data_IF_094468947519
#
_entry.id   IF_094468947519
#
_cell.length_a   1.000
_cell.length_b   1.000
_cell.length_c   1.000
_cell.angle_alpha   90.00
_cell.angle_beta   90.00
_cell.angle_gamma   90.00
#
_symmetry.space_group_name_H-M   'P 1'
#
loop_
_entity.id
_entity.type
_entity.pdbx_description
1 polymer ?
#
# COMPACT_ATOMS: atom_id res chain seq x y z
N UNK A 1 21.76 13.52 13.85
CA UNK A 1 20.34 12.65 13.88
C UNK A 1 19.78 14.01 13.23
N UNK A 2 18.83 13.36 12.27
CA UNK A 2 17.80 14.24 11.63
C UNK A 2 16.54 14.42 12.09
N UNK A 3 16.16 15.42 12.54
CA UNK A 3 15.12 16.04 13.63
C UNK A 3 13.36 15.39 12.61
N UNK A 4 13.68 14.51 12.61
CA UNK A 4 12.22 13.87 12.23
C UNK A 4 11.16 14.47 12.59
N UNK A 5 9.82 15.07 11.91
CA UNK A 5 8.85 15.54 12.36
C UNK A 5 7.65 14.81 11.85
N UNK A 6 6.17 14.06 12.40
CA UNK A 6 5.23 13.72 11.75
C UNK A 6 4.39 14.29 12.01
N UNK A 7 3.22 14.60 10.93
CA UNK A 7 2.02 14.62 11.26
C UNK A 7 0.78 13.49 10.98
N UNK A 8 -0.23 13.33 11.67
CA UNK A 8 -1.00 12.22 11.98
C UNK A 8 -2.25 12.13 11.75
N UNK A 9 -2.94 11.70 11.40
CA UNK A 9 -4.74 11.38 10.94
C UNK A 9 -5.13 10.01 11.86
N UNK A 10 -6.35 9.86 11.89
CA UNK A 10 -6.76 8.92 11.75
C UNK A 10 -8.28 8.65 12.09
N UNK A 11 -9.08 7.83 11.84
CA UNK A 11 -10.62 7.40 11.87
C UNK A 11 -11.35 5.89 11.55
N UNK A 12 -12.54 6.10 12.13
CA UNK A 12 -13.26 4.83 11.72
C UNK A 12 -14.42 5.14 11.45
N UNK A 13 -15.19 4.55 10.61
CA UNK A 13 -16.45 4.55 10.55
C UNK A 13 -17.36 2.81 10.64
N UNK A 14 -18.59 2.87 10.84
CA UNK A 14 -19.02 1.91 10.96
C UNK A 14 -19.54 1.35 9.99
N UNK A 15 -19.50 1.67 8.29
CA UNK A 15 -20.21 1.96 7.30
C UNK A 15 -21.37 1.68 7.43
N UNK A 16 -22.34 1.59 6.25
CA UNK A 16 -23.56 1.77 6.15
C UNK A 16 -24.47 0.00 6.20
N UNK A 17 -24.11 -1.01 5.93
CA UNK A 17 -24.42 -1.88 6.03
C UNK A 17 -24.03 -2.74 7.65
N UNK A 18 -22.92 -2.41 8.19
CA UNK A 18 -22.50 -3.35 9.39
C UNK A 18 -23.25 -2.55 10.76
N UNK A 19 -23.99 -3.24 11.61
CA UNK A 19 -24.55 -2.63 13.07
C UNK A 19 -23.36 -2.08 14.15
N UNK A 20 -22.38 -2.92 14.09
CA UNK A 20 -21.35 -2.19 15.32
C UNK A 20 -20.31 -1.93 14.87
N UNK A 21 -19.36 -1.83 15.12
CA UNK A 21 -17.65 -1.53 14.46
C UNK A 21 -17.32 -2.54 15.01
N UNK A 22 -16.73 -3.50 14.40
CA UNK A 22 -15.87 -4.56 14.98
C UNK A 22 -13.90 -4.36 14.73
N UNK A 23 -13.55 -2.92 13.86
CA UNK A 23 -12.37 -2.15 13.52
C UNK A 23 -12.00 -1.91 14.96
N UNK A 24 -10.91 -2.12 15.12
CA UNK A 24 -9.66 -1.29 16.46
C UNK A 24 -8.90 -0.78 15.72
N UNK A 25 -8.59 0.23 16.54
CA UNK A 25 -6.86 1.10 16.12
C UNK A 25 -6.62 2.26 16.96
N UNK A 26 -5.20 1.89 17.13
CA UNK A 26 -4.86 3.14 18.44
C UNK A 26 -3.40 3.61 17.72
N UNK A 27 -2.99 5.31 18.14
CA UNK A 27 -1.98 5.76 17.78
C UNK A 27 -1.47 6.67 18.81
N UNK A 28 -0.17 6.06 19.19
CA UNK A 28 0.96 6.68 20.01
C UNK A 28 1.78 7.87 19.35
N UNK A 29 1.90 9.23 19.52
CA UNK A 29 2.32 9.83 18.76
C UNK A 29 3.69 10.07 19.43
N UNK A 30 4.40 9.80 20.48
CA UNK A 30 5.46 9.52 21.19
C UNK A 30 5.60 8.80 22.44
N UNK A 31 5.98 7.42 21.85
CA UNK A 31 6.17 6.13 22.62
C UNK A 31 6.55 6.86 24.15
N UNK A 32 6.98 7.94 23.97
CA UNK A 32 7.72 8.48 25.64
C UNK A 32 6.96 8.83 26.93
N UNK A 33 5.88 8.93 25.98
CA UNK A 33 4.46 9.58 26.72
C UNK A 33 3.65 8.62 26.66
N UNK A 34 2.34 7.94 27.59
CA UNK A 34 2.00 6.62 27.79
C UNK A 34 0.13 7.37 27.78
N UNK A 35 0.34 8.18 26.32
CA UNK A 35 -0.76 8.62 26.39
C UNK A 35 -1.24 8.62 24.38
N UNK A 36 -2.25 7.70 24.29
CA UNK A 36 -2.78 6.77 22.98
C UNK A 36 -3.95 7.88 23.05
N UNK A 37 -3.58 8.25 21.43
CA UNK A 37 -5.08 9.49 21.13
C UNK A 37 -5.13 9.16 19.73
N UNK A 38 -6.53 9.43 19.50
CA UNK A 38 -6.98 9.61 17.99
C UNK A 38 -6.75 10.96 17.68
N UNK A 39 -5.61 10.86 16.57
CA UNK A 39 -5.56 12.31 16.02
C UNK A 39 -6.57 13.26 15.43
N UNK A 40 -6.70 14.03 16.03
CA UNK A 40 -8.23 15.21 15.32
C UNK A 40 -7.86 16.49 14.51
N UNK A 41 -6.11 16.81 14.78
CA UNK A 41 -5.48 17.81 14.14
C UNK A 41 -4.19 17.48 13.74
N UNK A 42 -4.12 17.84 12.49
CA UNK A 42 -2.76 17.74 11.40
C UNK A 42 -1.71 18.73 12.26
N UNK A 43 -1.74 18.54 13.34
CA UNK A 43 -0.45 19.15 13.68
C UNK A 43 1.17 18.71 14.09
N UNK A 44 2.19 19.30 13.39
CA UNK A 44 3.13 18.63 13.71
C UNK A 44 4.17 18.56 14.57
N UNK A 45 4.52 17.26 14.48
CA UNK A 45 5.11 16.74 16.20
C UNK A 45 6.30 16.25 15.85
N UNK A 46 7.44 16.51 16.88
CA UNK A 46 8.87 16.27 16.65
C UNK A 46 9.04 14.42 17.18
N UNK A 47 9.17 13.58 16.27
CA UNK A 47 9.35 12.30 16.50
C UNK A 47 10.25 11.62 18.04
N UNK A 48 9.52 10.76 18.83
CA UNK A 48 9.84 10.76 20.41
C UNK A 48 11.29 9.94 20.14
N UNK A 49 11.93 9.62 21.59
CA UNK A 49 12.62 8.97 21.68
C UNK A 49 12.58 7.44 20.74
N UNK A 50 11.26 7.04 21.45
CA UNK A 50 10.66 5.99 21.29
C UNK A 50 9.59 5.84 20.08
N UNK A 51 9.98 6.51 19.59
CA UNK A 51 9.04 6.94 17.82
C UNK A 51 7.67 7.21 18.52
N UNK A 52 7.27 6.57 17.12
CA UNK A 52 5.79 6.81 16.97
C UNK A 52 4.72 5.25 16.50
N UNK A 53 3.94 5.09 17.34
CA UNK A 53 3.17 3.57 17.02
C UNK A 53 1.79 3.66 16.66
N UNK A 54 1.87 3.16 15.45
CA UNK A 54 -0.05 3.24 14.66
C UNK A 54 -0.15 1.98 14.50
N UNK A 55 -1.98 0.95 15.13
CA UNK A 55 -2.06 -0.30 14.77
C UNK A 55 -3.40 0.28 15.00
N UNK A 56 -3.94 -0.88 13.62
CA UNK A 56 -5.23 -1.36 12.85
C UNK A 56 -5.87 -2.52 13.43
N UNK A 57 -6.31 -3.03 13.81
CA UNK A 57 -6.92 -4.33 14.02
C UNK A 57 -8.10 -4.54 13.72
N UNK A 58 -8.84 -5.53 12.80
CA UNK A 58 -9.74 -5.71 12.05
C UNK A 58 -10.68 -6.84 12.95
N UNK A 59 -11.39 -6.66 13.28
CA UNK A 59 -12.23 -7.84 14.58
C UNK A 59 -13.21 -8.83 13.34
N UNK A 60 -13.23 -9.57 13.54
CA UNK A 60 -13.64 -11.43 12.67
C UNK A 60 -14.97 -11.99 13.78
N UNK A 61 -16.10 -12.02 13.70
CA UNK A 61 -16.23 -13.28 14.21
C UNK A 61 -18.23 -12.98 13.92
N UNK A 62 -18.75 -13.55 13.17
CA UNK A 62 -20.03 -12.88 12.89
C UNK A 62 -20.68 -12.69 13.64
N UNK A 63 -21.64 -13.56 14.41
CA UNK A 63 -22.64 -12.87 15.71
C UNK A 63 -21.42 -13.01 17.24
N UNK A 64 -20.62 -13.14 16.94
CA UNK A 64 -19.55 -13.77 18.21
C UNK A 64 -18.09 -12.65 18.01
N UNK A 65 -18.41 -11.30 18.78
CA UNK A 65 -17.23 -10.63 19.65
C UNK A 65 -16.26 -10.18 18.84
N UNK A 66 -16.12 -10.15 17.48
CA UNK A 66 -14.99 -9.49 16.67
C UNK A 66 -14.65 -8.11 17.31
N UNK A 67 -15.03 -7.47 17.91
CA UNK A 67 -14.87 -6.02 18.63
C UNK A 67 -13.89 -6.26 19.98
N UNK A 68 -14.73 -7.67 20.46
CA UNK A 68 -13.75 -7.69 21.46
C UNK A 68 -12.29 -8.37 21.20
N UNK A 69 -11.76 -9.02 20.35
CA UNK A 69 -10.89 -9.35 19.30
C UNK A 69 -9.99 -8.96 18.81
N UNK A 70 -10.43 -7.91 18.50
CA UNK A 70 -9.67 -6.46 17.90
C UNK A 70 -8.94 -5.52 18.97
N UNK A 71 -10.10 -5.38 20.17
CA UNK A 71 -9.74 -4.76 21.37
C UNK A 71 -8.69 -5.29 22.28
N UNK A 72 -9.05 -6.85 22.17
CA UNK A 72 -7.62 -7.80 23.22
C UNK A 72 -6.46 -7.36 22.44
N UNK A 73 -6.36 -7.22 20.56
CA UNK A 73 -5.06 -7.22 20.41
C UNK A 73 -4.72 -5.71 20.71
N UNK A 74 -5.39 -4.66 20.48
CA UNK A 74 -4.83 -3.13 21.09
C UNK A 74 -4.32 -3.00 22.36
N UNK A 75 -5.16 -3.64 22.78
CA UNK A 75 -4.76 -3.36 24.38
C UNK A 75 -3.20 -4.12 24.85
N UNK A 76 -3.19 -5.13 24.22
CA UNK A 76 -1.98 -6.04 24.20
C UNK A 76 -0.45 -5.48 23.97
N UNK A 77 -1.22 -4.76 22.56
CA UNK A 77 -0.17 -4.07 21.94
C UNK A 77 0.10 -3.07 22.68
N UNK A 78 -0.83 -2.09 23.64
CA UNK A 78 -0.78 -0.97 24.33
C UNK A 78 0.42 -1.51 25.81
N UNK A 79 -0.04 -2.62 26.36
CA UNK A 79 0.81 -2.67 27.03
C UNK A 79 2.24 -3.58 26.91
N UNK A 80 2.62 -3.64 25.46
CA UNK A 80 3.98 -4.23 25.35
C UNK A 80 4.91 -2.90 25.13
N UNK A 81 3.96 -1.69 24.74
CA UNK A 81 4.81 -0.13 24.34
C UNK A 81 4.68 0.65 25.23
N UNK A 82 5.64 0.41 26.76
CA UNK A 82 5.28 0.94 27.67
C UNK A 82 6.95 1.26 27.99
N UNK A 83 7.45 2.46 28.35
CA UNK A 83 8.51 3.32 28.32
C UNK A 83 9.68 2.36 29.06
N UNK A 84 9.00 1.68 29.67
CA UNK A 84 9.90 0.76 30.04
C UNK A 84 10.07 -0.49 30.18
N UNK A 85 9.55 -1.16 29.06
CA UNK A 85 9.39 -1.94 28.35
C UNK A 85 10.53 -1.50 27.33
N UNK A 86 10.91 -0.40 26.04
CA UNK A 86 11.27 0.13 25.44
C UNK A 86 12.18 0.39 25.50
N UNK A 87 12.87 1.01 26.79
CA UNK A 87 14.08 1.35 27.52
C UNK A 87 14.93 0.05 27.04
N UNK A 88 14.60 -1.50 27.47
CA UNK A 88 15.51 -2.23 27.15
C UNK A 88 15.75 -3.10 25.71
N UNK A 89 14.66 -2.17 24.46
CA UNK A 89 14.90 -2.28 23.56
C UNK A 89 15.83 -1.63 22.57
N UNK A 90 14.98 -0.07 23.40
CA UNK A 90 15.86 0.97 22.17
C UNK A 90 17.16 1.32 23.73
N UNK A 91 18.22 0.82 23.48
CA UNK A 91 18.98 1.29 24.92
C UNK A 91 19.61 2.65 24.89
N UNK A 92 19.70 3.30 25.77
CA UNK A 92 20.32 4.59 26.20
C UNK A 92 21.92 5.02 25.62
N UNK A 93 22.79 3.66 24.86
CA UNK A 93 24.07 4.03 24.33
C UNK A 93 24.36 3.78 23.25
N UNK A 94 23.84 4.73 22.57
CA UNK A 94 24.21 5.02 20.76
C UNK A 94 23.95 3.78 20.00
N UNK A 95 23.65 2.59 20.31
CA UNK A 95 23.45 1.26 19.96
C UNK A 95 22.39 1.14 19.14
N UNK A 96 21.71 1.64 18.01
CA UNK A 96 20.64 1.65 17.81
C UNK A 96 19.99 -0.27 17.72
N UNK A 97 18.74 -0.40 18.58
CA UNK A 97 18.15 -1.29 18.39
C UNK A 97 18.11 -2.45 17.59
N UNK A 98 18.92 -3.07 17.18
CA UNK A 98 19.30 -4.00 16.14
C UNK A 98 17.98 -4.39 15.55
N UNK A 99 17.53 -4.19 13.68
CA UNK A 99 16.33 -4.70 13.36
C UNK A 99 15.76 -6.56 13.66
N UNK A 100 16.65 -7.05 14.31
CA UNK A 100 16.67 -8.44 14.59
C UNK A 100 15.24 -8.39 15.90
N UNK A 101 16.06 -7.82 17.10
CA UNK A 101 16.01 -7.02 18.11
C UNK A 101 14.20 -6.86 18.27
N UNK A 102 13.51 -5.82 17.03
CA UNK A 102 12.74 -5.01 16.93
C UNK A 102 10.99 -6.04 16.52
N UNK A 103 12.26 -6.51 15.36
CA UNK A 103 11.37 -7.86 14.68
C UNK A 103 10.96 -8.74 15.62
N UNK A 104 12.04 -9.66 16.36
CA UNK A 104 11.74 -10.52 17.74
C UNK A 104 10.29 -9.88 18.71
N UNK A 105 10.47 -8.45 19.24
CA UNK A 105 10.18 -7.87 19.85
C UNK A 105 8.67 -8.09 19.40
N UNK A 106 8.30 -7.15 18.07
CA UNK A 106 6.97 -7.34 17.40
C UNK A 106 6.24 -8.23 17.23
N UNK A 107 6.96 -9.43 16.93
CA UNK A 107 6.68 -10.73 16.35
C UNK A 107 5.95 -11.52 17.68
N UNK A 108 6.97 -11.06 18.74
CA UNK A 108 6.71 -11.54 20.45
C UNK A 108 5.44 -10.94 21.15
N UNK A 109 4.70 -9.43 20.78
CA UNK A 109 3.81 -8.64 20.66
C UNK A 109 2.63 -9.18 20.15
N UNK A 110 2.82 -9.85 19.13
CA UNK A 110 1.53 -10.15 18.30
C UNK A 110 1.27 -11.96 18.80
N UNK A 111 2.27 -12.58 18.60
CA UNK A 111 1.71 -13.92 19.28
C UNK A 111 1.47 -13.75 21.15
N UNK A 112 1.78 -12.54 21.70
CA UNK A 112 1.23 -12.46 22.60
C UNK A 112 -0.38 -12.32 22.72
N UNK A 113 -0.75 -11.13 21.91
CA UNK A 113 -2.07 -11.10 21.50
C UNK A 113 -3.11 -12.49 20.91
N UNK A 114 -2.42 -12.70 20.07
CA UNK A 114 -2.96 -13.75 19.79
C UNK A 114 -3.24 -14.97 20.71
N UNK A 115 -2.67 -15.54 21.48
CA UNK A 115 -2.20 -16.45 22.64
C UNK A 115 -3.34 -15.78 23.51
N UNK A 116 -3.53 -13.96 24.09
CA UNK A 116 -4.83 -13.55 24.83
C UNK A 116 -5.97 -13.81 24.42
N UNK A 117 -6.19 -13.84 22.95
CA UNK A 117 -7.56 -13.69 22.17
C UNK A 117 -7.84 -15.71 22.22
N UNK A 118 -7.33 -16.11 22.22
CA UNK A 118 -7.50 -17.65 22.28
C UNK A 118 -7.47 -18.31 23.76
N UNK A 119 -7.63 -17.33 24.70
CA UNK A 119 -7.76 -17.88 26.24
C UNK A 119 -8.82 -17.04 26.14
N UNK A 120 -9.51 -15.81 26.07
CA UNK A 120 -10.28 -15.39 26.15
C UNK A 120 -11.95 -15.68 25.64
N UNK A 121 -11.65 -16.37 24.47
CA UNK A 121 -12.58 -16.90 23.48
C UNK A 121 -12.81 -18.42 24.34
N UNK A 122 -11.83 -18.99 25.50
CA UNK A 122 -12.44 -19.76 25.90
C UNK A 122 -13.09 -20.14 27.41
N UNK A 123 -12.92 -18.80 27.77
CA UNK A 123 -13.79 -18.55 29.34
C UNK A 123 -15.27 -18.13 28.93
N UNK A 124 -15.40 -17.84 27.70
CA UNK A 124 -16.72 -17.40 27.64
C UNK A 124 -17.08 -17.98 26.42
N UNK A 125 -18.67 -18.73 26.11
CA UNK A 125 -19.10 -19.23 25.42
C UNK A 125 -19.48 -18.32 24.23
N UNK A 126 -19.62 -17.02 24.93
CA UNK A 126 -20.18 -16.76 23.95
C UNK A 126 -18.84 -15.12 22.64
N UNK A 127 -17.96 -15.41 22.93
CA UNK A 127 -16.73 -15.53 22.65
C UNK A 127 -15.76 -16.21 21.73
N UNK A 128 -16.50 -17.26 21.46
CA UNK A 128 -16.01 -18.56 20.65
C UNK A 128 -16.20 -18.31 19.54
N UNK A 129 -14.71 -18.69 18.75
CA UNK A 129 -14.09 -18.23 17.35
C UNK A 129 -14.28 -16.95 17.48
N UNK A 130 -13.70 -16.09 18.14
CA UNK A 130 -13.85 -14.59 17.48
C UNK A 130 -12.16 -14.43 17.52
N UNK A 131 -11.97 -14.02 16.41
CA UNK A 131 -10.69 -13.71 15.49
C UNK A 131 -10.27 -11.85 15.08
N UNK A 132 -9.36 -11.33 14.92
CA UNK A 132 -8.69 -10.25 14.21
C UNK A 132 -7.71 -10.49 13.35
N UNK A 133 -7.50 -9.30 12.74
CA UNK A 133 -6.49 -8.80 12.20
C UNK A 133 -5.26 -7.81 12.77
N UNK A 134 -4.41 -7.85 12.35
CA UNK A 134 -3.48 -6.53 12.66
C UNK A 134 -2.65 -6.10 11.98
N UNK A 135 -2.33 -4.76 11.97
CA UNK A 135 -0.96 -4.42 11.00
C UNK A 135 -0.35 -3.44 12.09
N UNK A 136 0.56 -3.43 12.29
CA UNK A 136 1.87 -2.61 12.92
C UNK A 136 2.62 -1.87 12.33
N UNK A 137 2.43 -0.32 12.29
CA UNK A 137 3.78 0.42 11.95
C UNK A 137 4.62 1.19 12.90
N UNK A 138 5.83 0.40 13.56
CA UNK A 138 6.43 1.39 14.04
C UNK A 138 7.32 2.38 13.58
N UNK A 139 7.23 3.92 13.98
CA UNK A 139 8.28 4.48 12.88
C UNK A 139 9.39 4.86 14.06
N UNK A 140 10.60 4.50 13.93
CA UNK A 140 11.60 4.58 14.99
C UNK A 140 12.61 4.89 14.03
N UNK A 141 13.40 6.29 14.64
CA UNK A 141 14.41 6.66 14.20
C UNK A 141 14.44 7.32 12.76
N UNK A 142 15.06 6.52 11.50
CA UNK A 142 15.12 6.77 10.43
C UNK A 142 14.37 5.41 9.97
N UNK A 143 13.74 4.20 10.61
CA UNK A 143 12.52 3.70 10.16
C UNK A 143 11.47 3.57 10.13
N UNK A 144 10.71 2.57 9.32
CA UNK A 144 9.56 2.01 9.88
C UNK A 144 9.60 0.74 10.21
N UNK A 145 9.09 -0.09 10.81
CA UNK A 145 8.97 -1.24 11.24
C UNK A 145 7.81 -1.64 11.30
N UNK A 146 7.39 -2.88 10.05
CA UNK A 146 5.78 -3.17 10.00
C UNK A 146 6.07 -4.49 10.58
N UNK A 147 4.61 -4.74 11.22
CA UNK A 147 4.60 -6.17 11.45
C UNK A 147 2.88 -6.49 11.08
N UNK A 148 2.54 -7.65 10.54
CA UNK A 148 1.24 -7.99 10.24
C UNK A 148 0.95 -9.58 10.79
N UNK A 149 -0.53 -9.57 10.42
CA UNK A 149 -1.03 -11.07 10.35
C UNK A 149 -2.63 -10.52 9.95
N UNK A 150 -3.25 -10.92 8.93
CA UNK A 150 -4.55 -10.88 8.38
C UNK A 150 -4.38 -10.05 6.75
N UNK A 151 -4.87 -9.26 6.19
CA UNK A 151 -5.56 -8.65 5.23
C UNK A 151 -5.53 -7.51 5.40
N UNK A 152 -5.41 -6.60 6.36
CA UNK A 152 -5.38 -5.28 6.56
C UNK A 152 -4.24 -4.39 5.98
N UNK A 153 -3.95 -3.75 5.60
CA UNK A 153 -2.87 -3.67 5.24
C UNK A 153 -2.33 -1.84 5.47
N UNK A 154 -0.69 -2.19 5.13
CA UNK A 154 0.54 -0.46 5.11
C UNK A 154 0.83 -0.67 3.90
N UNK A 155 0.53 1.26 3.69
CA UNK A 155 1.29 1.17 2.09
C UNK A 155 1.81 2.71 2.90
N UNK A 156 3.17 3.23 1.35
CA UNK A 156 3.66 4.15 1.94
C UNK A 156 3.02 4.43 0.01
N UNK A 157 3.16 5.83 0.61
CA UNK A 157 3.48 7.11 -0.84
C UNK A 157 4.20 7.97 -0.35
N UNK A 158 4.63 8.45 -1.71
CA UNK A 158 5.58 9.50 -1.64
C UNK A 158 5.65 9.70 -3.16
N UNK A 159 5.77 11.35 -2.85
CA UNK A 159 5.03 12.08 -4.87
C UNK A 159 6.56 11.52 -5.76
N UNK A 160 7.95 11.60 -4.91
CA UNK A 160 8.66 11.26 -6.10
C UNK A 160 9.13 9.47 -6.25
N UNK A 161 8.73 8.65 -5.47
CA UNK A 161 8.89 7.10 -5.61
C UNK A 161 8.03 6.23 -6.12
N UNK A 162 6.71 7.27 -6.04
CA UNK A 162 5.13 6.66 -6.33
C UNK A 162 4.40 5.72 -5.00
N UNK A 163 3.43 4.91 -4.91
CA UNK A 163 3.03 4.15 -4.24
C UNK A 163 3.19 2.56 -3.97
N UNK A 164 3.05 2.00 -2.59
CA UNK A 164 3.81 0.84 -2.64
C UNK A 164 3.37 0.01 -1.43
N UNK A 165 2.86 -0.71 -1.27
CA UNK A 165 2.06 -1.93 -0.53
C UNK A 165 3.31 -2.52 0.37
N UNK A 166 3.46 -1.98 1.54
CA UNK A 166 4.16 -2.91 2.21
C UNK A 166 3.65 -4.08 2.78
N UNK A 167 2.82 -4.37 3.51
CA UNK A 167 2.39 -5.94 3.98
C UNK A 167 1.94 -7.10 2.90
N UNK A 168 1.28 -7.35 3.21
CA UNK A 168 0.93 -8.57 2.01
C UNK A 168 0.28 -9.64 2.46
N UNK A 169 -1.06 -9.68 2.27
CA UNK A 169 -1.90 -10.23 2.78
C UNK A 169 -2.16 -11.75 2.82
N UNK A 170 -3.01 -12.37 3.87
CA UNK A 170 -2.92 -13.42 4.84
C UNK A 170 -4.15 -13.66 3.92
N UNK A 171 -4.44 -13.75 2.98
CA UNK A 171 -5.72 -14.46 2.39
C UNK A 171 -5.56 -15.52 0.74
N UNK A 172 -6.45 -16.07 0.58
CA UNK A 172 -6.94 -17.01 -0.08
C UNK A 172 -6.65 -16.79 -1.48
N UNK A 173 -6.94 -15.97 -2.27
CA UNK A 173 -6.51 -15.01 -3.15
C UNK A 173 -4.97 -14.38 -3.29
N UNK A 174 -4.93 -14.36 -2.10
CA UNK A 174 -2.96 -13.65 -2.47
C UNK A 174 -2.29 -14.93 -2.67
N UNK A 175 -2.76 -16.28 -1.72
CA UNK A 175 -1.89 -17.58 -1.77
C UNK A 175 -1.87 -17.98 -3.22
N UNK A 176 -3.39 -17.79 -3.87
CA UNK A 176 -3.29 -18.14 -5.41
C UNK A 176 -2.23 -17.16 -6.23
N UNK A 177 -2.27 -15.78 -6.05
CA UNK A 177 -1.48 -14.66 -7.15
C UNK A 177 0.00 -15.36 -6.87
N UNK A 178 0.36 -15.79 -5.62
CA UNK A 178 1.67 -15.94 -5.00
C UNK A 178 2.07 -18.09 -5.68
N UNK A 179 1.43 -18.21 -5.93
CA UNK A 179 1.62 -19.81 -6.58
C UNK A 179 1.30 -19.08 -8.26
N UNK A 180 0.82 -18.13 -8.90
CA UNK A 180 0.71 -17.77 -10.31
C UNK A 180 -0.30 -18.63 -10.62
N UNK A 181 -1.51 -19.16 -9.67
CA UNK A 181 -2.53 -19.32 -10.33
C UNK A 181 -4.08 -18.12 -10.28
N UNK A 182 -3.70 -17.11 -10.03
CA UNK A 182 -4.72 -16.08 -10.49
C UNK A 182 -3.77 -14.80 -10.41
N UNK A 183 -3.84 -14.17 -12.04
CA UNK A 183 -3.17 -13.37 -12.04
C UNK A 183 -3.32 -11.70 -10.76
N UNK A 184 -2.62 -10.97 -10.16
CA UNK A 184 -2.40 -9.85 -9.58
C UNK A 184 -4.21 -9.36 -9.64
N UNK A 185 -4.35 -8.31 -10.59
CA UNK A 185 -5.58 -7.87 -11.60
C UNK A 185 -7.05 -8.51 -11.10
N UNK A 186 -6.96 -9.34 -10.93
CA UNK A 186 -8.63 -10.23 -10.87
C UNK A 186 -8.25 -10.58 -9.29
N UNK A 187 -7.59 -10.50 -8.19
CA UNK A 187 -7.64 -10.89 -7.26
C UNK A 187 -8.94 -9.83 -6.48
N UNK A 188 -8.91 -8.64 -6.59
CA UNK A 188 -10.16 -7.63 -6.06
C UNK A 188 -11.45 -8.54 -6.60
N UNK A 189 -11.73 -8.77 -7.29
CA UNK A 189 -12.67 -8.97 -8.20
C UNK A 189 -13.21 -10.40 -8.02
N UNK A 190 -12.39 -11.23 -7.32
CA UNK A 190 -12.36 -12.62 -7.38
C UNK A 190 -13.53 -13.15 -5.55
N UNK A 191 -14.19 -13.61 -6.20
CA UNK A 191 -15.57 -14.34 -5.30
C UNK A 191 -15.14 -14.69 -3.79
N UNK A 192 -13.94 -15.02 -3.78
CA UNK A 192 -13.71 -15.37 -2.39
C UNK A 192 -12.22 -14.56 -1.63
N UNK A 193 -12.19 -13.86 -2.23
CA UNK A 193 -11.56 -11.75 -1.49
C UNK A 193 -11.53 -12.08 0.07
N UNK A 194 -12.84 -12.14 0.63
CA UNK A 194 -12.88 -12.24 1.74
C UNK A 194 -12.38 -13.04 2.51
N UNK A 195 -11.62 -14.25 1.79
CA UNK A 195 -11.37 -15.58 2.73
C UNK A 195 -9.98 -15.39 3.44
N UNK A 196 -9.88 -15.08 4.49
CA UNK A 196 -8.46 -15.04 4.98
C UNK A 196 -7.95 -16.48 5.48
N UNK A 197 -6.33 -16.20 5.81
CA UNK A 197 -5.69 -17.60 5.94
C UNK A 197 -5.20 -17.93 7.10
N UNK A 198 -5.05 -16.37 7.76
CA UNK A 198 -4.42 -16.16 8.57
C UNK A 198 -4.69 -14.99 9.92
N UNK A 199 -5.10 -15.22 10.90
CA UNK A 199 -5.43 -14.07 11.85
C UNK A 199 -4.72 -14.37 13.24
N UNK A 200 -4.74 -13.35 14.23
CA UNK A 200 -5.11 -13.86 15.31
C UNK A 200 -6.66 -14.28 16.11
N UNK A 201 -6.50 -15.19 17.11
CA UNK A 201 -7.66 -16.43 17.67
C UNK A 201 -7.94 -17.40 17.08
N UNK A 202 -7.43 -17.87 16.24
CA UNK A 202 -6.97 -19.34 16.03
C UNK A 202 -6.72 -20.42 16.91
N UNK A 203 -7.60 -20.91 17.33
CA UNK A 203 -6.92 -22.36 18.15
C UNK A 203 -6.57 -23.10 18.04
N UNK A 204 -6.71 -23.40 16.06
CA UNK A 204 -6.16 -24.25 15.53
C UNK A 204 -4.77 -24.38 14.63
N UNK A 205 -4.61 -22.33 14.40
CA UNK A 205 -3.39 -22.04 13.34
C UNK A 205 -2.92 -20.95 14.53
N UNK A 206 -2.13 -21.67 15.40
CA UNK A 206 -1.14 -20.25 15.73
C UNK A 206 -0.41 -18.95 15.06
N UNK A 207 -0.43 -17.59 15.21
CA UNK A 207 -0.42 -16.51 14.23
C UNK A 207 1.68 -16.81 14.39
N UNK A 208 1.71 -16.86 12.70
CA UNK A 208 2.84 -16.51 12.37
C UNK A 208 2.72 -14.90 11.65
N UNK A 209 3.50 -13.56 12.14
CA UNK A 209 3.12 -12.72 11.43
C UNK A 209 4.15 -12.39 11.12
N UNK A 210 4.20 -11.83 9.96
CA UNK A 210 5.48 -11.13 8.70
C UNK A 210 5.72 -9.99 9.09
N UNK A 211 6.86 -9.68 8.66
CA UNK A 211 7.98 -8.61 9.15
C UNK A 211 8.40 -7.85 8.12
N UNK A 212 8.59 -6.40 7.59
CA UNK A 212 9.58 -5.32 7.09
C UNK A 212 10.00 -4.62 7.73
N UNK A 213 11.09 -4.24 7.45
CA UNK A 213 11.52 -2.80 7.79
C UNK A 213 11.60 -2.14 6.26
N UNK A 214 11.37 -0.41 6.35
CA UNK A 214 11.42 0.09 5.26
C UNK A 214 12.11 1.44 5.95
N UNK A 215 13.36 2.19 4.87
CA UNK A 215 13.86 3.19 4.98
C UNK A 215 12.61 4.58 4.60
N UNK A 216 12.86 5.24 5.86
CA UNK A 216 11.97 6.51 5.85
C UNK A 216 12.65 7.20 4.96
N UNK A 217 11.76 8.48 3.82
CA UNK A 217 12.16 9.21 3.25
C UNK A 217 11.87 10.49 3.95
N UNK A 218 11.55 11.77 3.26
CA UNK A 218 11.07 12.65 3.21
C UNK A 218 10.13 12.66 2.22
N UNK A 219 8.61 13.12 2.83
CA UNK A 219 7.58 13.00 2.19
C UNK A 219 6.59 11.93 1.91
N UNK A 220 7.74 11.15 2.78
CA UNK A 220 6.65 9.76 3.17
C UNK A 220 4.98 9.72 3.87
N UNK A 221 4.43 9.35 3.33
CA UNK A 221 2.98 9.08 4.18
C UNK A 221 2.41 7.42 4.09
N UNK A 222 2.67 6.96 5.63
CA UNK A 222 1.87 6.09 5.64
C UNK A 222 0.82 5.67 5.78
N UNK A 223 0.07 5.00 5.21
CA UNK A 223 -1.17 4.71 5.65
C UNK A 223 -1.48 3.03 6.21
N UNK A 224 -1.94 2.70 7.23
CA UNK A 224 -2.64 1.81 7.24
C UNK A 224 -4.24 1.89 7.38
N UNK A 225 -4.87 0.38 7.00
CA UNK A 225 -6.29 0.22 6.76
C UNK A 225 -6.77 -0.99 6.71
N UNK A 226 -7.84 -1.04 7.18
CA UNK A 226 -9.00 -2.33 7.44
C UNK A 226 -9.12 -2.91 6.14
N UNK A 227 -9.71 -3.67 5.71
CA UNK A 227 -10.75 -4.52 4.26
C UNK A 227 -11.71 -3.31 4.22
N UNK A 228 -12.48 -2.81 4.88
CA UNK A 228 -12.89 -1.69 4.56
C UNK A 228 -13.04 -0.69 3.73
N UNK A 229 -11.40 -0.85 3.68
CA UNK A 229 -11.18 0.06 2.52
C UNK A 229 -10.21 -0.67 1.17
N UNK A 230 -9.61 -1.18 1.72
CA UNK A 230 -8.31 -1.98 0.51
C UNK A 230 -9.02 -3.23 -0.21
N UNK A 231 -10.17 -3.79 0.33
CA UNK A 231 -11.28 -4.64 -0.25
C UNK A 231 -12.62 -3.94 -0.75
N UNK A 232 -12.76 -2.25 -0.92
CA UNK A 232 -13.89 -1.97 -2.00
C UNK A 232 -13.22 -1.11 -2.97
N UNK A 233 -11.47 -0.34 -2.38
CA UNK A 233 -11.31 0.55 -3.34
C UNK A 233 -9.90 0.02 -3.83
N UNK A 234 -9.80 0.30 -5.12
CA UNK A 234 -8.88 -0.13 -5.91
C UNK A 234 -7.22 0.90 -5.15
N UNK A 235 -5.86 -0.19 -5.32
CA UNK A 235 -4.60 0.48 -4.97
C UNK A 235 -4.37 2.02 -5.76
N UNK A 236 -4.92 1.98 -6.76
CA UNK A 236 -5.24 3.37 -7.89
C UNK A 236 -5.83 4.65 -7.32
N UNK A 237 -6.59 4.24 -6.59
CA UNK A 237 -8.03 4.88 -6.53
C UNK A 237 -7.44 5.77 -5.29
N UNK A 238 -6.88 4.63 -4.05
CA UNK A 238 -6.49 5.13 -3.04
C UNK A 238 -5.11 5.88 -2.82
N UNK A 239 -4.32 5.60 -3.97
CA UNK A 239 -2.97 6.23 -4.66
C UNK A 239 -3.43 7.99 -4.93
N UNK A 240 -4.71 7.83 -5.66
CA UNK A 240 -4.94 9.30 -6.08
C UNK A 240 -5.44 10.05 -4.73
N UNK A 241 -6.43 9.69 -3.86
CA UNK A 241 -6.96 10.43 -2.84
C UNK A 241 -5.78 10.84 -2.37
N UNK A 242 -4.56 9.91 -1.53
CA UNK A 242 -3.48 10.40 -1.09
C UNK A 242 -3.06 11.59 -1.49
N UNK A 243 -2.23 11.39 -3.04
CA UNK A 243 -1.77 12.53 -3.81
C UNK A 243 -2.40 13.85 -3.89
N UNK A 244 -3.84 13.54 -4.30
CA UNK A 244 -4.16 15.11 -3.96
C UNK A 244 -4.69 15.79 -2.93
N UNK A 245 -4.79 14.93 -1.57
CA UNK A 245 -4.88 15.86 -0.07
C UNK A 245 -3.46 14.85 0.33
N UNK A 246 -2.27 15.06 0.03
CA UNK A 246 -0.92 15.14 0.65
C UNK A 246 -0.57 16.23 2.23
N UNK A 247 -1.37 17.33 1.78
CA UNK A 247 -0.81 18.34 2.12
C UNK A 247 -1.94 18.41 3.64
N UNK A 248 -3.20 17.69 3.73
CA UNK A 248 -3.98 17.48 4.90
C UNK A 248 -4.29 16.42 5.16
N UNK A 249 -3.87 15.87 5.93
CA UNK A 249 -4.04 14.46 6.56
C UNK A 249 -5.11 14.25 7.09
N UNK A 250 -6.21 15.31 7.63
CA UNK A 250 -7.42 15.04 7.84
C UNK A 250 -8.86 15.26 6.51
N UNK A 251 -8.49 16.06 5.68
CA UNK A 251 -8.84 16.29 4.51
C UNK A 251 -8.70 14.55 4.21
N UNK A 252 -7.43 14.23 3.75
CA UNK A 252 -7.66 12.85 3.49
C UNK A 252 -7.52 11.57 3.72
N UNK A 253 -7.94 11.85 5.08
CA UNK A 253 -8.29 10.23 5.78
C UNK A 253 -9.91 10.89 6.00
N UNK A 254 -10.42 11.78 5.88
CA UNK A 254 -12.11 11.98 5.20
C UNK A 254 -12.63 11.38 3.68
N UNK A 255 -11.60 11.59 3.19
CA UNK A 255 -12.09 11.28 1.24
C UNK A 255 -11.54 10.09 1.65
N UNK A 256 -10.93 9.23 1.78
CA UNK A 256 -10.82 7.78 1.90
C UNK A 256 -12.09 7.05 2.42
N UNK A 257 -12.38 7.47 3.80
CA UNK A 257 -13.26 6.76 4.01
C UNK A 257 -14.81 7.09 3.14
N UNK A 258 -14.77 8.44 2.43
CA UNK A 258 -15.99 8.74 1.51
C UNK A 258 -15.90 7.54 0.54
N UNK A 259 -14.81 7.48 0.05
CA UNK A 259 -14.69 6.68 -1.02
C UNK A 259 -15.09 5.47 -0.69
N UNK A 260 -14.93 4.82 0.19
CA UNK A 260 -15.39 3.14 0.63
C UNK A 260 -16.85 3.08 0.64
N UNK A 261 -17.42 4.61 1.11
CA UNK A 261 -18.62 4.22 1.69
C UNK A 261 -19.43 5.03 0.51
N UNK A 262 -19.34 5.65 -0.50
CA UNK A 262 -19.50 5.35 -1.71
C UNK A 262 -19.75 4.13 -2.78
N UNK A 263 -18.36 3.16 -2.52
CA UNK A 263 -18.83 1.78 -3.41
C UNK A 263 -19.81 0.76 -2.58
N UNK A 264 -20.28 1.79 -1.04
CA UNK A 264 -21.31 0.93 -0.63
C UNK A 264 -20.94 0.52 0.35
N UNK A 265 -19.85 0.91 1.00
CA UNK A 265 -19.79 0.72 2.61
C UNK A 265 -20.32 -0.79 3.34
N UNK A 266 -19.97 -1.39 2.43
CA UNK A 266 -20.06 -2.98 3.51
C UNK A 266 -19.52 -3.17 4.46
N UNK A 267 -17.97 -2.51 4.60
CA UNK A 267 -17.50 -3.12 6.13
C UNK A 267 -17.28 -1.65 6.97
N UNK A 268 -16.76 -2.09 8.13
CA UNK A 268 -16.14 -1.05 8.73
C UNK A 268 -14.76 -0.78 8.26
N UNK A 269 -14.38 0.56 8.16
CA UNK A 269 -14.06 1.18 7.62
C UNK A 269 -13.03 2.11 8.70
N UNK A 270 -11.54 1.35 8.88
CA UNK A 270 -10.60 2.51 9.31
C UNK A 270 -9.19 2.89 8.76
N UNK A 271 -9.05 4.19 9.03
CA UNK A 271 -7.79 4.58 8.59
C UNK A 271 -6.75 5.14 9.08
N UNK A 272 -5.33 5.10 9.53
CA UNK A 272 -4.49 5.28 10.04
C UNK A 272 -3.32 6.02 9.29
N UNK A 273 -3.03 7.22 9.14
CA UNK A 273 -2.17 8.17 8.26
C UNK A 273 -1.01 8.70 9.08
N UNK A 274 0.27 8.71 8.72
CA UNK A 274 1.25 9.46 9.76
C UNK A 274 2.33 10.07 8.14
N UNK A 275 2.34 11.21 8.32
CA UNK A 275 2.98 11.98 7.40
C UNK A 275 4.48 12.23 7.80
N UNK A 276 5.56 11.68 7.13
CA UNK A 276 7.07 12.45 7.96
C UNK A 276 7.92 13.02 6.99
N UNK A 277 8.48 14.17 7.50
CA UNK A 277 8.69 15.09 7.59
C UNK A 277 10.29 15.70 7.69
N UNK A 278 11.19 15.25 7.13
CA UNK A 278 12.49 15.22 7.52
C UNK A 278 13.50 16.57 7.07
N UNK A 279 13.55 17.33 8.05
CA UNK A 279 14.31 18.59 7.54
C UNK A 279 15.38 18.42 6.69
N UNK A 280 15.87 18.75 5.65
CA UNK A 280 17.16 18.67 5.33
C UNK A 280 18.75 19.39 6.36
N UNK A 281 19.07 18.67 7.05
CA UNK A 281 20.05 19.87 7.13
C UNK A 281 20.96 20.24 6.25
N UNK A 282 21.10 21.46 5.76
CA UNK A 282 22.03 21.97 4.53
C UNK A 282 23.34 21.73 4.55
N UNK A 283 23.42 20.60 4.19
CA UNK A 283 24.60 20.03 3.56
C UNK A 283 24.74 19.51 2.09
N UNK A 284 25.64 20.34 1.46
CA UNK A 284 25.68 20.01 0.00
C UNK A 284 26.20 18.45 -0.22
N UNK A 285 24.93 17.77 -0.60
CA UNK A 285 25.34 16.46 -0.93
C UNK A 285 26.28 16.58 -2.54
N UNK A 286 26.95 15.99 -2.78
CA UNK A 286 27.68 15.92 -3.51
C UNK A 286 27.52 15.13 -4.68
N UNK A 287 27.26 15.84 -5.80
CA UNK A 287 26.67 14.92 -7.13
C UNK A 287 27.59 13.37 -7.53
N UNK A 288 26.43 12.61 -7.00
CA UNK A 288 26.98 11.05 -7.82
C UNK A 288 25.72 11.40 -9.11
N UNK A 289 26.30 11.17 -9.89
CA UNK A 289 25.81 10.95 -11.36
C UNK A 289 25.41 9.38 -11.26
N UNK A 290 24.40 9.38 -10.47
CA UNK A 290 23.96 8.12 -11.25
C UNK A 290 22.55 8.16 -12.23
N UNK A 291 23.18 7.63 -13.26
CA UNK A 291 21.96 7.34 -14.33
C UNK A 291 20.91 6.85 -14.22
N UNK A 292 19.95 6.66 -13.23
CA UNK A 292 18.58 6.36 -13.56
C UNK A 292 17.91 6.21 -14.87
N UNK A 293 17.31 5.07 -15.11
CA UNK A 293 16.17 4.89 -16.15
C UNK A 293 15.39 5.34 -15.73
N UNK A 294 14.71 6.20 -16.15
CA UNK A 294 13.61 7.05 -16.21
C UNK A 294 12.46 6.11 -16.92
N UNK A 295 11.70 5.37 -15.85
CA UNK A 295 10.31 5.17 -16.38
C UNK A 295 9.65 6.08 -17.20
N UNK A 296 9.37 5.69 -18.36
CA UNK A 296 8.78 6.62 -19.27
C UNK A 296 7.59 7.01 -18.55
N UNK A 297 7.03 8.18 -18.34
CA UNK A 297 6.24 8.86 -18.13
C UNK A 297 4.96 8.57 -19.06
N UNK A 298 4.19 7.52 -18.99
CA UNK A 298 3.20 6.88 -19.44
C UNK A 298 1.96 7.73 -19.71
N UNK A 299 1.65 8.71 -18.64
CA UNK A 299 0.34 9.89 -19.10
C UNK A 299 0.58 11.04 -19.90
N UNK A 300 2.15 11.39 -20.04
CA UNK A 300 2.53 12.31 -20.91
C UNK A 300 2.45 11.76 -22.53
N UNK A 301 2.98 10.49 -22.45
CA UNK A 301 3.44 9.57 -23.73
C UNK A 301 1.67 8.99 -24.25
N UNK A 302 1.09 8.45 -23.18
CA UNK A 302 -0.33 8.96 -23.78
C UNK A 302 -1.06 10.11 -24.36
N UNK A 303 -0.93 11.25 -24.12
CA UNK A 303 -1.24 12.55 -24.23
C UNK A 303 -0.65 12.69 -25.66
N UNK A 304 0.68 12.58 -25.76
CA UNK A 304 1.35 12.49 -27.32
C UNK A 304 0.63 11.98 -28.19
N UNK A 305 0.11 10.65 -28.00
CA UNK A 305 0.01 9.37 -28.98
C UNK A 305 -1.80 10.14 -29.21
N UNK A 306 -2.54 10.58 -28.64
CA UNK A 306 -4.19 11.09 -28.63
C UNK A 306 -3.36 11.98 -29.27
N UNK A 307 -2.77 13.08 -29.10
CA UNK A 307 -2.57 14.25 -29.69
C UNK A 307 -2.08 13.98 -31.30
N UNK A 308 -1.48 13.62 -31.48
CA UNK A 308 -0.94 12.77 -33.37
C UNK A 308 -2.26 12.28 -33.84
N UNK A 309 -2.97 11.62 -32.97
CA UNK A 309 -3.99 10.45 -33.52
C UNK A 309 -4.74 11.53 -33.89
N UNK A 310 -5.73 12.53 -33.42
CA UNK A 310 -6.28 13.51 -33.57
C UNK A 310 -5.39 14.59 -34.73
N UNK A 311 -4.31 14.78 -34.75
CA UNK A 311 -3.55 15.67 -36.02
C UNK A 311 -3.83 14.95 -37.09
N UNK A 312 -3.85 13.65 -37.22
CA UNK A 312 -3.54 12.43 -38.55
C UNK A 312 -5.34 12.71 -38.87
N UNK A 313 -5.77 12.65 -38.39
CA UNK A 313 -8.05 12.49 -38.76
C UNK A 313 -7.80 13.70 -38.75
N UNK A 314 -7.52 15.29 -38.51
CA UNK A 314 -8.18 16.64 -39.19
C UNK A 314 -7.25 16.63 -40.64
N UNK A 315 -5.72 15.86 -40.48
CA UNK A 315 -4.89 15.81 -42.00
C UNK A 315 -5.82 15.06 -42.82
N UNK A 316 -6.12 13.83 -42.30
CA UNK A 316 -6.74 13.43 -43.17
C UNK A 316 -8.24 13.83 -44.19
N UNK A 317 -9.04 14.51 -42.92
CA UNK A 317 -10.37 15.06 -42.97
C UNK A 317 -9.77 16.44 -44.23
N UNK A 318 -8.87 17.16 -43.83
CA UNK A 318 -8.32 18.48 -44.86
C UNK A 318 -7.75 17.42 -46.08
N UNK A 319 -6.95 16.61 -46.36
CA UNK A 319 -6.61 15.79 -47.95
C UNK A 319 -7.89 15.31 -48.63
N UNK A 320 -8.84 15.09 -47.93
CA UNK A 320 -10.46 14.19 -48.37
C UNK A 320 -10.79 15.48 -48.97
N UNK A 321 -11.20 17.12 -48.62
CA UNK A 321 -11.75 17.88 -48.91
C UNK A 321 -10.80 18.64 -50.16
N UNK A 322 -9.92 17.95 -49.98
CA UNK A 322 -8.57 18.91 -51.23
C UNK A 322 -7.78 17.74 -52.07
N UNK A 323 -8.59 16.95 -52.99
CA UNK A 323 -8.09 16.31 -54.25
C UNK A 323 -6.98 15.99 -54.34
N UNK A 324 -6.84 17.64 -55.09
CA UNK A 324 -5.56 17.97 -56.18
C UNK A 324 -4.39 18.01 -55.08
N UNK A 325 -4.25 18.37 -53.68
CA UNK A 325 -2.98 18.06 -52.89
C UNK A 325 -2.36 16.44 -52.28
N UNK A 326 -3.49 15.75 -52.52
CA UNK A 326 -3.63 14.21 -52.13
C UNK A 326 -3.02 13.74 -53.61
N UNK A 327 -3.44 14.04 -54.71
CA UNK A 327 -2.54 13.52 -55.79
C UNK A 327 -0.93 13.70 -55.73
N UNK A 328 -0.30 15.31 -55.50
CA UNK A 328 0.70 15.59 -55.58
C UNK A 328 1.84 14.95 -54.79
N UNK A 329 0.74 14.59 -53.53
CA UNK A 329 1.96 13.80 -52.78
C UNK A 329 1.67 12.31 -52.63
N UNK A 330 0.82 11.41 -53.52
CA UNK A 330 1.01 9.98 -53.44
C UNK A 330 1.94 9.90 -54.78
N UNK A 331 1.98 11.24 -55.74
CA UNK A 331 2.94 10.85 -56.99
C UNK A 331 4.72 11.25 -56.27
N UNK A 332 4.55 11.89 -55.35
CA UNK A 332 6.10 11.82 -54.23
C UNK A 332 6.61 10.72 -53.38
N UNK A 333 5.67 10.37 -52.75
CA UNK A 333 5.52 8.61 -52.08
C UNK A 333 5.92 7.70 -52.66
N UNK A 334 5.39 7.46 -54.24
CA UNK A 334 5.72 5.58 -55.07
C UNK A 334 5.83 6.35 -56.32
N UNK A 335 7.04 6.56 -56.81
CA UNK A 335 7.43 6.48 -58.06
C UNK A 335 7.65 5.36 -58.57
N UNK A 336 6.85 5.08 -60.01
CA UNK A 336 6.21 4.14 -60.35
C UNK A 336 7.59 3.93 -61.50
N UNK A 337 8.68 2.87 -61.19
CA UNK A 337 9.61 2.78 -61.87
C UNK A 337 8.68 1.15 -62.81
N UNK A 338 8.59 1.68 -63.69
CA UNK A 338 8.53 0.59 -65.18
C UNK A 338 9.80 0.04 -65.25
N UNK A 339 10.37 -1.28 -65.08
CA UNK A 339 11.40 -1.99 -65.44
C UNK A 339 11.14 -2.91 -67.21
N UNK A 340 11.60 -2.33 -68.30
CA UNK A 340 11.59 -3.22 -69.71
C UNK A 340 12.02 -4.75 -69.17
N UNK A 341 11.61 -5.62 -70.10
CA UNK A 341 12.23 -7.00 -70.21
C UNK A 341 13.27 -7.10 -71.12
N UNK A 342 14.15 -7.80 -71.42
CA UNK A 342 15.05 -8.51 -72.03
C UNK A 342 15.88 -9.76 -71.37
N UNK A 343 15.92 -10.38 -72.62
CA UNK A 343 15.91 -11.75 -72.85
C UNK A 343 17.54 -12.18 -72.43
N UNK A 344 17.60 -13.61 -72.62
CA UNK A 344 19.01 -14.12 -72.41
C UNK A 344 20.14 -13.90 -71.49
N UNK A 345 20.76 -15.69 -70.71
CA UNK A 345 21.00 -16.88 -71.71
C UNK A 345 20.99 -17.60 -70.70
N UNK A 346 20.75 -19.13 -71.48
CA UNK A 346 20.73 -20.58 -70.82
C UNK A 346 22.61 -20.76 -70.31
N UNK A 347 22.31 -21.27 -69.54
CA UNK A 347 23.73 -22.71 -69.33
C UNK A 347 23.49 -23.05 -67.87
N UNK A 348 22.77 -24.64 -68.04
CA UNK A 348 22.67 -25.77 -67.17
C UNK A 348 23.71 -26.31 -66.39
N UNK A 349 23.84 -26.87 -65.48
CA UNK A 349 23.89 -28.18 -64.77
C UNK A 349 22.68 -28.31 -63.34
N UNK A 350 22.29 -29.73 -63.51
CA UNK A 350 21.31 -30.24 -62.96
C UNK A 350 22.11 -31.55 -61.62
N UNK A 351 21.20 -32.65 -61.10
CA UNK A 351 21.54 -32.33 -59.76
C UNK A 351 21.48 -33.47 -59.01
N UNK A 352 21.16 -33.29 -57.38
CA UNK A 352 20.36 -34.57 -56.94
C UNK A 352 21.35 -35.32 -55.46
N UNK A 353 21.23 -35.90 -54.56
CA UNK A 353 20.87 -35.48 -53.48
C UNK A 353 21.23 -36.42 -52.32
N UNK A 354 20.70 -35.79 -50.94
CA UNK A 354 20.56 -36.82 -50.04
C UNK A 354 20.41 -35.83 -48.37
#
# INVERSE_FOLDING_TARGET
MSEIKIKLAAGTDVGLVRKNNEDNFVVNRDLSQSEWIIPQSSETILLGKYGTLLVVADGMGGTNAGEVASAIAIETVQNAFTPEKLDKIVTLEDEMATEEAIEEFLTKTVKAADLNIVNASKEDSSTQGMGTTIVIAWILNEKAYICWCGDSRCYVFNANSGFCRLSKDHSYVQDLVDQGKLDPENAFDHPYNNVITRCLGDPTNRSNPDFRSYNLKDDDIFLLCSDGLCGLCHDEEIMQIIEENQNDLVVCKDQLIEAALAVGGYDNVTIVLCHIIQKETDEPKANLNNTVFSKPNNHKFRKIVLLLFVLALLLGGYLYKNPQLSAKWKAKIFPTDTVIVTETDTSTISPQPD
#
